data_IF_131809766842
#
_entry.id   IF_131809766842
#
_cell.length_a   1.000
_cell.length_b   1.000
_cell.length_c   1.000
_cell.angle_alpha   90.00
_cell.angle_beta   90.00
_cell.angle_gamma   90.00
#
_symmetry.space_group_name_H-M   'P 1'
#
loop_
_entity.id
_entity.type
_entity.pdbx_description
1 polymer ?
#
# COMPACT_ATOMS: atom_id res chain seq x y z
N UNK A 1 -33.34 6.60 8.86
CA UNK A 1 -32.39 5.78 9.19
C UNK A 1 -31.73 6.43 10.94
N UNK A 2 -31.27 5.29 11.41
CA UNK A 2 -31.04 6.06 12.50
C UNK A 2 -29.19 5.85 12.60
N UNK A 3 -28.50 6.49 12.63
CA UNK A 3 -27.38 6.97 12.54
C UNK A 3 -26.39 5.75 13.61
N UNK A 4 -26.76 5.45 14.38
CA UNK A 4 -26.33 4.65 15.40
C UNK A 4 -25.85 2.85 14.84
N UNK A 5 -26.50 2.23 14.05
CA UNK A 5 -26.84 1.28 13.35
C UNK A 5 -25.35 1.67 12.46
N UNK A 6 -24.82 2.71 11.51
CA UNK A 6 -23.96 2.59 10.47
C UNK A 6 -22.76 2.07 11.31
N UNK A 7 -22.43 2.74 12.76
CA UNK A 7 -21.43 2.41 13.57
C UNK A 7 -21.09 1.14 13.89
N UNK A 8 -21.96 0.17 13.53
CA UNK A 8 -21.57 -1.32 14.08
C UNK A 8 -21.40 -1.67 12.79
N UNK A 9 -21.00 -0.92 11.95
CA UNK A 9 -19.90 -1.67 10.43
C UNK A 9 -18.98 -1.15 10.57
N UNK A 10 -18.55 -0.39 11.09
CA UNK A 10 -17.06 0.23 11.14
C UNK A 10 -16.11 -0.54 11.09
N UNK A 11 -15.75 -1.58 12.11
CA UNK A 11 -15.11 -3.05 12.33
C UNK A 11 -15.29 -3.86 11.15
N UNK A 12 -16.08 -3.78 10.31
CA UNK A 12 -16.53 -4.56 8.87
C UNK A 12 -15.93 -3.75 8.21
N UNK A 13 -16.02 -2.34 7.64
CA UNK A 13 -15.50 -1.70 7.27
C UNK A 13 -13.75 -1.52 6.87
N UNK A 14 -13.22 -1.53 8.41
CA UNK A 14 -11.60 -1.78 8.71
C UNK A 14 -11.02 -3.04 8.18
N UNK A 15 -12.30 -4.36 8.10
CA UNK A 15 -11.89 -5.32 8.20
C UNK A 15 -11.73 -5.84 6.51
N UNK A 16 -12.49 -4.71 6.15
CA UNK A 16 -12.53 -5.23 4.40
C UNK A 16 -11.32 -3.82 3.97
N UNK A 17 -11.00 -3.09 4.03
CA UNK A 17 -10.26 -2.29 3.93
C UNK A 17 -8.91 -2.55 3.80
N UNK A 18 -9.00 -3.55 5.16
CA UNK A 18 -7.47 -4.32 5.68
C UNK A 18 -7.18 -5.56 4.57
N UNK A 19 -8.09 -5.98 4.41
CA UNK A 19 -7.94 -7.74 2.77
C UNK A 19 -8.02 -7.04 1.84
N UNK A 20 -8.35 -5.83 1.35
CA UNK A 20 -8.40 -5.30 0.11
C UNK A 20 -6.55 -4.80 -0.02
N UNK A 21 -6.39 -4.77 1.19
CA UNK A 21 -4.52 -3.76 1.21
C UNK A 21 -4.11 -5.52 0.96
N UNK A 22 -4.11 -5.74 1.55
CA UNK A 22 -3.39 -7.25 1.88
C UNK A 22 -3.44 -7.46 0.98
N UNK A 23 -4.33 -8.16 -0.20
CA UNK A 23 -4.65 -9.24 -1.44
C UNK A 23 -3.69 -8.21 -2.32
N UNK A 24 -4.19 -6.95 -2.68
CA UNK A 24 -3.49 -6.39 -3.66
C UNK A 24 -1.89 -6.25 -3.31
N UNK A 25 -1.22 -5.78 -2.82
CA UNK A 25 0.02 -5.51 -2.05
C UNK A 25 0.73 -6.65 -1.93
N UNK A 26 0.54 -8.07 -1.17
CA UNK A 26 0.68 -9.26 -1.43
C UNK A 26 1.11 -9.87 -2.54
N UNK A 27 -0.18 -9.83 -3.51
CA UNK A 27 -0.16 -10.15 -4.68
C UNK A 27 0.81 -9.53 -5.85
N UNK A 28 0.88 -8.09 -5.95
CA UNK A 28 1.52 -7.27 -6.25
C UNK A 28 2.96 -7.46 -6.06
N UNK A 29 3.53 -7.06 -4.63
CA UNK A 29 4.86 -7.59 -4.52
C UNK A 29 5.27 -9.29 -4.89
N UNK A 30 4.62 -10.07 -4.83
CA UNK A 30 4.46 -11.01 -5.30
C UNK A 30 5.01 -11.44 -6.59
N UNK A 31 4.43 -10.54 -7.62
CA UNK A 31 4.82 -10.33 -9.26
C UNK A 31 5.92 -9.08 -9.55
N UNK A 32 6.31 -8.63 -8.70
CA UNK A 32 7.48 -7.67 -8.97
C UNK A 32 9.03 -7.98 -8.39
N UNK A 33 8.98 -9.19 -8.38
CA UNK A 33 10.35 -9.70 -7.68
C UNK A 33 11.45 -9.36 -8.72
N UNK A 34 12.37 -8.93 -8.64
CA UNK A 34 13.84 -8.86 -9.76
C UNK A 34 14.10 -9.95 -9.97
N UNK A 35 14.37 -10.35 -11.20
CA UNK A 35 15.05 -11.43 -11.71
C UNK A 35 16.90 -10.36 -12.20
N UNK A 36 17.93 -10.59 -10.68
CA UNK A 36 19.17 -9.96 -11.49
C UNK A 36 20.25 -10.93 -12.14
N UNK A 37 20.04 -10.21 -13.34
CA UNK A 37 21.51 -10.43 -13.98
C UNK A 37 22.61 -9.54 -13.85
N UNK A 38 23.48 -10.45 -13.42
CA UNK A 38 24.66 -9.50 -13.02
C UNK A 38 25.16 -8.38 -13.97
N UNK A 39 25.08 -7.15 -13.04
CA UNK A 39 25.42 -5.69 -13.85
C UNK A 39 25.73 -5.18 -12.82
N UNK A 40 26.62 -4.14 -13.34
CA UNK A 40 27.65 -2.76 -12.22
C UNK A 40 26.48 -2.15 -11.80
N UNK A 41 27.42 -0.97 -11.21
CA UNK A 41 26.33 0.17 -9.87
C UNK A 41 25.52 0.78 -11.01
N UNK A 42 25.73 1.38 -12.23
CA UNK A 42 24.66 2.18 -12.30
C UNK A 42 23.17 1.17 -12.86
N UNK A 43 23.54 -0.13 -12.71
CA UNK A 43 22.47 -1.33 -12.98
C UNK A 43 21.66 -1.66 -11.94
N UNK A 44 22.69 -1.47 -11.08
CA UNK A 44 22.34 -1.54 -9.38
C UNK A 44 21.35 -0.95 -8.77
N UNK A 45 21.14 0.30 -8.76
CA UNK A 45 20.60 1.35 -8.30
C UNK A 45 18.86 1.25 -8.76
N UNK A 46 18.56 1.37 -10.20
CA UNK A 46 17.31 0.99 -10.56
C UNK A 46 16.69 -0.40 -9.67
N UNK A 47 17.49 -1.62 -9.85
CA UNK A 47 17.29 -2.65 -9.09
C UNK A 47 17.23 -2.52 -7.82
N UNK A 48 17.75 -1.74 -7.06
CA UNK A 48 17.72 -1.52 -5.21
C UNK A 48 16.32 -1.30 -5.28
N UNK A 49 15.89 0.14 -6.28
CA UNK A 49 14.41 0.93 -6.18
C UNK A 49 13.05 -0.61 -6.31
N UNK A 50 13.90 -1.42 -7.30
CA UNK A 50 12.73 -2.43 -7.43
C UNK A 50 12.51 -3.45 -6.37
N UNK A 51 14.48 -3.69 -5.61
CA UNK A 51 13.41 -4.50 -4.17
C UNK A 51 13.13 -3.72 -3.11
N UNK A 52 13.38 -2.44 -2.66
CA UNK A 52 13.04 -1.38 -1.97
C UNK A 52 11.10 -1.60 -1.97
N UNK A 53 10.75 -1.52 -3.49
CA UNK A 53 9.44 -1.04 -3.77
C UNK A 53 8.84 -3.09 -3.58
N UNK A 54 9.31 -3.96 -4.01
CA UNK A 54 8.94 -5.39 -3.45
C UNK A 54 9.01 -5.97 -1.86
N UNK A 55 10.00 -5.37 -1.05
CA UNK A 55 10.14 -5.44 0.26
C UNK A 55 8.78 -4.89 1.09
N UNK A 56 8.63 -3.43 0.38
CA UNK A 56 7.92 -2.50 0.96
C UNK A 56 6.50 -2.94 0.62
N UNK A 57 5.70 -3.21 -0.39
CA UNK A 57 4.63 -3.63 -1.20
C UNK A 57 4.53 -4.89 -0.04
N UNK A 58 5.07 -6.20 -0.27
CA UNK A 58 5.00 -7.81 0.47
C UNK A 58 4.96 -7.31 1.78
N UNK A 59 5.95 -6.90 2.69
CA UNK A 59 5.96 -6.81 3.99
C UNK A 59 4.79 -5.87 4.70
N UNK A 60 4.68 -4.90 3.98
CA UNK A 60 3.75 -3.70 4.15
C UNK A 60 2.76 -4.23 4.48
N UNK A 61 2.00 -5.33 2.94
CA UNK A 61 1.01 -5.95 3.60
C UNK A 61 0.79 -7.17 4.32
N UNK A 62 1.89 -8.13 4.43
CA UNK A 62 2.40 -8.59 5.58
C UNK A 62 1.96 -8.13 7.21
N UNK A 63 2.50 -7.02 7.30
CA UNK A 63 2.71 -6.51 8.44
C UNK A 63 1.52 -5.61 8.92
N UNK A 64 0.34 -5.55 7.64
CA UNK A 64 -0.87 -5.38 8.22
C UNK A 64 -1.53 -6.07 8.08
N UNK A 65 -1.35 -7.48 7.55
CA UNK A 65 -2.58 -8.40 8.08
C UNK A 65 -1.68 -8.84 9.74
N UNK A 66 -0.77 -8.86 9.81
CA UNK A 66 -0.24 -9.44 11.05
C UNK A 66 -1.15 -8.61 12.76
N UNK A 67 -0.72 -6.94 11.59
CA UNK A 67 -1.36 -6.06 12.50
C UNK A 67 -3.00 -5.94 13.21
N UNK A 68 -3.32 -6.76 12.43
CA UNK A 68 -4.87 -7.42 13.29
C UNK A 68 -4.70 -6.88 14.69
N UNK A 69 -3.75 -7.78 15.08
CA UNK A 69 -3.33 -8.00 16.81
C UNK A 69 -2.47 -7.26 17.48
N UNK A 70 -1.55 -6.42 16.52
CA UNK A 70 -0.93 -5.72 17.08
C UNK A 70 -0.66 -4.21 16.59
N UNK A 71 -1.31 -3.29 17.16
CA UNK A 71 -1.38 -1.82 16.01
C UNK A 71 0.17 -1.29 15.50
N UNK A 72 0.91 -1.37 16.56
CA UNK A 72 2.15 -1.05 15.73
C UNK A 72 2.33 -1.26 14.67
N UNK A 73 2.11 -2.85 14.14
CA UNK A 73 2.65 -3.42 12.78
C UNK A 73 1.53 -3.21 12.05
N UNK A 74 0.29 -2.49 12.16
CA UNK A 74 -0.62 -1.76 11.14
C UNK A 74 -0.37 -0.64 11.00
N UNK A 75 0.27 0.43 12.00
CA UNK A 75 1.26 1.62 11.76
C UNK A 75 2.06 1.65 10.83
N UNK A 76 3.14 0.71 11.11
CA UNK A 76 4.19 0.00 10.15
C UNK A 76 3.92 -0.18 8.89
N UNK A 77 2.68 -1.48 8.72
CA UNK A 77 2.71 -1.58 7.55
C UNK A 77 2.37 -0.83 6.98
N UNK A 78 0.87 0.28 6.92
CA UNK A 78 0.42 1.04 6.38
C UNK A 78 1.10 2.05 5.43
N UNK A 79 2.56 2.71 6.84
CA UNK A 79 3.50 3.89 6.29
C UNK A 79 4.23 2.90 5.19
N UNK A 80 4.40 1.97 5.43
CA UNK A 80 5.42 1.50 4.09
C UNK A 80 4.58 1.19 2.77
N UNK A 81 3.56 0.70 2.70
CA UNK A 81 2.68 0.92 1.67
C UNK A 81 2.48 2.64 1.14
N UNK A 82 1.94 3.30 2.01
CA UNK A 82 1.14 4.47 1.99
C UNK A 82 2.70 5.54 1.08
N UNK A 83 4.33 5.54 1.69
CA UNK A 83 5.75 5.64 0.51
C UNK A 83 5.57 5.05 -0.59
N UNK A 84 4.70 3.71 -0.57
CA UNK A 84 5.30 3.44 -2.09
C UNK A 84 4.07 4.21 -3.45
N UNK A 85 2.52 4.54 -2.33
CA UNK A 85 1.49 5.23 -3.44
C UNK A 85 2.06 6.02 -3.18
N UNK A 86 2.53 7.10 -3.09
CA UNK A 86 3.27 8.27 -3.04
C UNK A 86 4.31 7.62 -4.29
N UNK A 87 4.78 6.72 -4.26
CA UNK A 87 5.91 7.17 -5.60
C UNK A 87 4.44 6.52 -6.87
N UNK A 88 4.17 5.55 -6.70
CA UNK A 88 3.45 5.16 -7.52
C UNK A 88 2.60 6.27 -8.38
N UNK A 89 2.22 7.10 -7.50
CA UNK A 89 1.02 8.13 -7.84
C UNK A 89 2.36 9.68 -8.82
N UNK A 90 3.09 9.64 -8.17
CA UNK A 90 4.51 10.64 -8.64
C UNK A 90 4.53 10.15 -10.44
N UNK A 91 5.05 8.98 -10.09
CA UNK A 91 5.61 7.81 -11.64
C UNK A 91 4.08 8.12 -12.44
N UNK A 92 3.00 8.12 -12.36
CA UNK A 92 1.67 7.99 -12.68
C UNK A 92 1.55 9.36 -13.45
N UNK A 93 1.53 10.33 -12.85
CA UNK A 93 0.72 11.60 -13.11
C UNK A 93 2.54 12.60 -13.27
N UNK A 94 3.52 12.27 -12.82
CA UNK A 94 4.49 13.46 -13.52
C UNK A 94 5.71 13.24 -14.10
N UNK A 95 5.52 11.38 -14.35
CA UNK A 95 6.74 11.03 -15.05
C UNK A 95 6.26 10.34 -16.60
N UNK A 96 4.79 9.64 -16.42
CA UNK A 96 4.38 9.23 -17.60
C UNK A 96 2.86 9.90 -18.13
N UNK A 97 2.75 11.32 -17.15
CA UNK A 97 2.09 12.19 -17.76
C UNK A 97 0.52 11.75 -17.90
N UNK A 98 -0.05 10.78 -16.60
CA UNK A 98 -1.35 10.15 -17.31
C UNK A 98 -1.93 11.64 -16.05
N UNK A 99 -3.80 11.99 -17.05
CA UNK A 99 -4.71 12.44 -16.18
C UNK A 99 -4.93 12.72 -15.06
N UNK A 100 -4.86 13.26 -14.32
CA UNK A 100 -5.05 13.34 -12.69
C UNK A 100 -6.22 12.79 -12.31
N UNK A 101 -7.56 12.33 -12.85
CA UNK A 101 -8.91 11.68 -12.97
C UNK A 101 -8.28 10.43 -13.67
N UNK A 102 -7.35 10.06 -14.16
CA UNK A 102 -7.19 8.30 -14.62
C UNK A 102 -7.47 7.19 -13.52
N UNK A 103 -7.91 6.42 -14.17
CA UNK A 103 -7.38 5.11 -13.34
C UNK A 103 -6.24 5.10 -12.40
N UNK A 104 -5.31 4.77 -13.58
CA UNK A 104 -3.40 4.66 -13.36
C UNK A 104 -3.20 5.89 -11.84
N UNK A 105 -3.75 6.90 -12.34
CA UNK A 105 -3.58 8.13 -10.68
C UNK A 105 -4.68 7.79 -9.47
N UNK A 106 -5.64 7.43 -10.07
CA UNK A 106 -6.61 7.64 -8.63
C UNK A 106 -6.62 6.30 -8.16
N UNK A 107 -6.17 4.85 -8.79
CA UNK A 107 -6.15 3.88 -7.85
C UNK A 107 -4.80 3.77 -7.17
N UNK A 108 -3.68 4.48 -6.81
CA UNK A 108 -2.56 4.40 -6.12
C UNK A 108 -3.29 6.03 -5.03
N UNK A 109 -3.83 6.78 -5.27
CA UNK A 109 -4.31 7.58 -4.79
C UNK A 109 -5.56 7.56 -4.06
N UNK A 110 -6.23 6.19 -4.10
CA UNK A 110 -7.28 5.66 -3.13
C UNK A 110 -6.52 4.51 -2.24
N UNK A 111 -5.24 4.08 -2.86
CA UNK A 111 -4.65 2.89 -1.69
C UNK A 111 -3.88 3.78 -1.06
N UNK A 112 -3.26 5.00 -1.10
CA UNK A 112 -2.45 6.05 -0.08
C UNK A 112 -3.71 6.80 1.13
N UNK A 113 -4.83 7.06 -0.01
CA UNK A 113 -5.79 7.33 1.58
C UNK A 113 -6.05 6.18 2.59
N UNK A 114 -5.92 5.00 1.83
CA UNK A 114 -6.77 4.03 3.00
C UNK A 114 -5.42 3.28 4.06
N UNK A 115 -4.31 3.56 3.23
CA UNK A 115 -2.87 3.51 4.01
C UNK A 115 -2.30 4.84 5.37
N UNK A 116 -3.00 5.63 4.38
CA UNK A 116 -2.89 6.79 5.51
C UNK A 116 -3.97 6.73 6.78
N UNK A 117 -5.29 6.37 6.70
CA UNK A 117 -6.63 6.00 7.47
C UNK A 117 -5.65 4.92 8.21
N UNK A 118 -4.63 3.82 7.91
CA UNK A 118 -4.71 2.73 8.66
C UNK A 118 -3.47 3.24 9.75
N UNK A 119 -2.23 4.16 9.27
CA UNK A 119 -1.48 4.81 9.53
C UNK A 119 -1.73 5.94 10.81
N UNK A 120 -3.14 6.55 10.86
CA UNK A 120 -2.91 7.35 12.00
C UNK A 120 -4.16 7.03 12.61
N UNK A 121 -5.09 6.09 12.50
CA UNK A 121 -6.14 5.39 13.47
C UNK A 121 -5.61 3.48 13.63
N UNK A 122 -4.73 3.56 13.37
CA UNK A 122 -4.31 2.04 13.73
C UNK A 122 -5.27 0.79 13.55
N UNK A 123 -6.14 0.65 14.63
CA UNK A 123 -6.81 -0.76 14.95
C UNK A 123 -8.10 0.15 14.99
N UNK A 124 -8.51 1.60 15.46
CA UNK A 124 -9.46 1.58 15.63
C UNK A 124 -10.31 1.95 15.14
N UNK A 125 -11.89 1.93 15.32
CA UNK A 125 -12.97 1.86 14.48
C UNK A 125 -14.03 2.71 14.63
#
# INVERSE_FOLDING_TARGET
MNIEHLTNYRYLALGLMRIMLVVIFMGSGYGKFPMVAGEGLATFLPLLIAWLVVIFEFFGGLLLLLGIKYEDLTRIGAAMIAVIMVGAAYYHYCVWGDPFFSKDVMYPLSLLAISIFFMTNGNDA
#
